data_IF_534913338862
#
_entry.id   IF_534913338862
#
_cell.length_a   1.000
_cell.length_b   1.000
_cell.length_c   1.000
_cell.angle_alpha   90.00
_cell.angle_beta   90.00
_cell.angle_gamma   90.00
#
_symmetry.space_group_name_H-M   'P 1'
#
loop_
_entity.id
_entity.type
_entity.pdbx_description
1 polymer ?
#
# COMPACT_ATOMS: atom_id res chain seq x y z
N UNK A 1 31.87 -15.37 -30.85
CA UNK A 1 31.35 -15.21 -29.44
C UNK A 1 32.82 -15.32 -28.46
N UNK A 2 32.59 -15.13 -28.24
CA UNK A 2 33.68 -15.37 -26.36
C UNK A 2 32.93 -15.68 -25.36
N UNK A 3 33.64 -17.08 -25.57
CA UNK A 3 32.97 -17.60 -24.29
C UNK A 3 33.87 -16.77 -22.42
N UNK A 4 32.38 -16.33 -22.40
CA UNK A 4 33.43 -15.66 -20.56
C UNK A 4 32.81 -16.09 -19.43
N UNK A 5 33.12 -16.93 -18.69
CA UNK A 5 32.90 -17.44 -17.03
C UNK A 5 32.97 -16.25 -16.02
N UNK A 6 31.96 -16.58 -15.15
CA UNK A 6 31.67 -15.30 -14.06
C UNK A 6 31.79 -16.22 -13.13
N UNK A 7 32.35 -15.40 -11.99
CA UNK A 7 32.01 -16.54 -10.55
C UNK A 7 31.77 -15.26 -9.60
N UNK A 8 31.09 -15.42 -8.83
CA UNK A 8 31.01 -14.35 -7.35
C UNK A 8 31.75 -15.26 -6.05
N UNK A 9 32.06 -14.52 -5.10
CA UNK A 9 32.27 -14.88 -3.63
C UNK A 9 30.99 -15.30 -3.20
N UNK A 10 30.92 -16.09 -2.63
CA UNK A 10 29.48 -16.99 -1.92
C UNK A 10 28.90 -15.58 -0.98
N UNK A 11 27.45 -15.19 -1.33
CA UNK A 11 26.83 -14.40 -1.06
C UNK A 11 25.68 -15.05 -0.11
N UNK A 12 25.34 -14.94 1.42
CA UNK A 12 24.25 -15.09 2.03
C UNK A 12 22.76 -14.41 1.78
N UNK A 13 22.21 -14.82 0.99
CA UNK A 13 20.81 -13.83 0.88
C UNK A 13 19.51 -14.83 1.23
N UNK A 14 18.86 -13.67 1.39
CA UNK A 14 16.92 -14.40 1.82
C UNK A 14 17.06 -15.28 0.68
N UNK A 15 16.18 -16.17 1.12
CA UNK A 15 15.75 -17.02 -0.38
C UNK A 15 14.64 -16.00 -1.14
N UNK A 16 14.25 -15.61 -2.47
CA UNK A 16 13.59 -14.61 -2.42
C UNK A 16 13.03 -14.82 -4.46
N UNK A 17 12.91 -13.93 -5.31
CA UNK A 17 12.49 -13.70 -6.40
C UNK A 17 13.33 -12.41 -6.95
N UNK A 18 14.52 -12.26 -7.45
CA UNK A 18 15.42 -11.50 -7.51
C UNK A 18 15.58 -10.97 -8.82
N UNK A 19 15.89 -10.03 -9.34
CA UNK A 19 16.05 -9.23 -10.47
C UNK A 19 17.59 -9.27 -11.33
N UNK A 20 17.54 -9.93 -12.37
CA UNK A 20 19.21 -10.48 -12.89
C UNK A 20 19.05 -9.07 -14.01
N UNK A 21 19.97 -8.11 -14.32
CA UNK A 21 20.15 -7.54 -15.20
C UNK A 21 21.73 -8.14 -15.73
N UNK A 22 21.32 -8.18 -17.14
CA UNK A 22 21.88 -8.52 -18.19
C UNK A 22 22.15 -7.74 -19.36
N UNK A 23 23.38 -6.19 -19.13
CA UNK A 23 22.90 -5.20 -19.88
C UNK A 23 21.83 -4.16 -19.71
N UNK A 24 21.05 -3.89 -20.63
CA UNK A 24 19.67 -3.49 -20.28
C UNK A 24 18.91 -4.69 -20.35
N UNK A 25 18.91 -5.96 -20.67
CA UNK A 25 17.40 -6.87 -20.11
C UNK A 25 17.51 -7.23 -18.74
N UNK A 26 16.14 -7.29 -18.01
CA UNK A 26 15.91 -7.69 -17.03
C UNK A 26 15.12 -8.97 -16.91
N UNK A 27 15.56 -9.61 -16.06
CA UNK A 27 14.82 -11.16 -15.87
C UNK A 27 14.72 -11.47 -14.72
N UNK A 28 13.67 -11.65 -14.19
CA UNK A 28 13.00 -12.25 -12.65
C UNK A 28 13.46 -13.86 -12.46
N UNK A 29 14.81 -14.13 -11.35
CA UNK A 29 15.24 -15.17 -10.96
C UNK A 29 14.85 -15.18 -9.74
N UNK A 30 14.69 -16.60 -8.95
CA UNK A 30 14.53 -17.14 -7.75
C UNK A 30 16.13 -17.36 -7.39
N UNK A 31 16.40 -16.88 -5.95
CA UNK A 31 17.39 -17.38 -5.38
C UNK A 31 17.31 -17.81 -4.42
N UNK A 32 18.83 -18.97 -3.49
CA UNK A 32 18.45 -19.42 -2.46
C UNK A 32 20.03 -19.11 -2.58
N UNK A 33 20.26 -20.31 -1.16
CA UNK A 33 21.40 -20.32 -0.71
C UNK A 33 22.34 -21.62 -1.30
N UNK A 34 21.98 -22.04 -2.73
CA UNK A 34 22.46 -22.72 -3.33
C UNK A 34 23.30 -21.98 -4.65
N UNK A 35 24.28 -22.96 -4.68
CA UNK A 35 24.82 -22.72 -6.39
C UNK A 35 23.98 -22.74 -7.53
N UNK A 36 24.04 -21.88 -8.44
CA UNK A 36 23.45 -21.22 -9.36
C UNK A 36 24.12 -21.49 -10.54
N UNK A 37 24.15 -22.37 -12.08
CA UNK A 37 25.09 -21.75 -13.16
C UNK A 37 23.88 -21.31 -14.10
N UNK A 38 24.12 -20.04 -14.51
CA UNK A 38 23.54 -19.56 -16.00
C UNK A 38 24.69 -19.91 -17.32
N UNK A 39 23.81 -20.77 -18.12
CA UNK A 39 24.24 -21.14 -19.27
C UNK A 39 23.63 -20.46 -20.68
N UNK A 40 24.17 -19.81 -21.72
CA UNK A 40 23.85 -19.60 -22.63
C UNK A 40 24.59 -18.72 -23.33
N UNK A 41 23.75 -18.21 -24.38
CA UNK A 41 24.25 -16.81 -25.21
C UNK A 41 23.59 -15.59 -24.55
N UNK A 42 23.93 -14.89 -24.63
CA UNK A 42 23.69 -13.70 -24.57
C UNK A 42 23.55 -12.37 -25.42
N UNK A 43 23.00 -11.81 -26.23
CA UNK A 43 23.08 -10.68 -27.45
C UNK A 43 22.75 -9.15 -26.59
N UNK A 44 23.90 -8.76 -26.37
CA UNK A 44 23.54 -7.17 -25.38
C UNK A 44 22.63 -6.50 -26.65
N UNK A 45 23.37 -6.31 -27.96
CA UNK A 45 22.52 -5.54 -29.07
C UNK A 45 21.04 -5.89 -29.85
N UNK A 46 21.01 -7.58 -29.51
CA UNK A 46 19.53 -8.05 -29.86
C UNK A 46 19.23 -8.66 -28.38
N UNK A 47 18.73 -8.30 -27.48
CA UNK A 47 18.26 -9.17 -26.34
C UNK A 47 17.43 -10.48 -26.91
N UNK A 48 16.29 -10.05 -27.67
CA UNK A 48 15.42 -10.57 -28.18
C UNK A 48 15.95 -11.83 -28.53
N UNK A 49 17.06 -12.48 -28.94
CA UNK A 49 18.19 -13.41 -29.47
C UNK A 49 18.86 -14.33 -28.17
N UNK A 50 18.92 -13.39 -27.58
CA UNK A 50 19.45 -14.09 -25.97
C UNK A 50 18.73 -15.14 -25.91
N UNK A 51 19.84 -16.75 -25.37
CA UNK A 51 19.33 -18.11 -24.74
C UNK A 51 19.97 -17.95 -23.83
N UNK A 52 19.65 -18.18 -22.24
CA UNK A 52 19.79 -18.22 -21.57
C UNK A 52 18.93 -19.70 -20.51
N UNK A 53 19.87 -20.75 -20.20
CA UNK A 53 19.52 -21.39 -19.17
C UNK A 53 19.97 -21.61 -18.17
N UNK A 54 19.17 -21.93 -16.81
CA UNK A 54 19.43 -22.08 -15.33
C UNK A 54 19.61 -23.36 -14.72
N UNK A 55 20.57 -23.67 -14.56
CA UNK A 55 20.81 -24.99 -13.30
C UNK A 55 20.85 -24.39 -11.94
N UNK A 56 20.53 -25.46 -11.20
CA UNK A 56 20.55 -24.67 -9.58
C UNK A 56 19.33 -24.03 -9.05
N UNK A 57 18.33 -24.31 -10.29
CA UNK A 57 17.11 -23.43 -9.97
C UNK A 57 15.86 -23.99 -10.37
N UNK A 58 14.59 -24.15 -9.69
CA UNK A 58 13.85 -23.18 -10.26
C UNK A 58 12.44 -23.24 -9.72
N UNK A 59 12.13 -22.76 -8.76
CA UNK A 59 10.61 -22.23 -7.95
C UNK A 59 9.87 -21.65 -8.46
N UNK A 60 10.52 -20.53 -9.64
CA UNK A 60 9.68 -19.39 -9.87
C UNK A 60 9.54 -19.59 -11.33
N UNK A 61 10.40 -20.48 -12.48
CA UNK A 61 9.77 -21.07 -13.64
C UNK A 61 9.37 -22.12 -13.17
N UNK A 62 8.77 -22.97 -12.40
CA UNK A 62 8.17 -24.47 -11.91
C UNK A 62 6.87 -23.38 -11.28
N UNK A 63 7.03 -22.69 -11.30
CA UNK A 63 5.61 -21.43 -10.13
C UNK A 63 4.58 -21.34 -11.99
N UNK A 64 5.35 -20.95 -13.11
CA UNK A 64 5.58 -20.44 -14.22
C UNK A 64 4.48 -21.53 -14.95
N UNK A 65 4.73 -22.86 -14.48
CA UNK A 65 4.38 -24.28 -15.49
C UNK A 65 3.36 -24.62 -15.00
N UNK A 66 3.25 -24.00 -13.72
CA UNK A 66 1.04 -24.26 -12.86
C UNK A 66 0.23 -23.03 -13.39
N UNK A 67 1.23 -21.95 -14.38
CA UNK A 67 0.42 -20.83 -13.98
C UNK A 67 -0.48 -21.17 -15.27
N UNK A 68 -1.69 -20.65 -15.66
CA UNK A 68 -2.95 -20.18 -16.40
C UNK A 68 -2.47 -20.05 -17.73
N UNK A 69 -2.13 -20.46 -18.74
CA UNK A 69 -2.05 -20.10 -20.06
C UNK A 69 -2.71 -18.79 -20.55
N UNK A 70 -4.01 -18.43 -19.61
CA UNK A 70 -4.51 -17.51 -20.21
C UNK A 70 -4.24 -15.85 -19.47
N UNK A 71 -4.34 -14.70 -20.51
CA UNK A 71 -3.53 -13.43 -20.47
C UNK A 71 -4.05 -12.61 -18.84
N UNK A 72 -3.16 -12.50 -18.37
CA UNK A 72 -3.66 -11.90 -16.81
C UNK A 72 -4.80 -13.01 -15.74
N UNK A 73 -4.44 -13.94 -15.79
CA UNK A 73 -5.44 -14.77 -15.41
C UNK A 73 -5.87 -14.38 -13.51
N UNK A 74 -7.23 -14.36 -13.01
CA UNK A 74 -6.91 -14.00 -11.79
C UNK A 74 -6.45 -14.73 -10.70
N UNK A 75 -6.41 -14.45 -9.26
CA UNK A 75 -5.88 -15.07 -8.57
C UNK A 75 -6.71 -16.09 -7.97
N UNK A 76 -8.20 -16.22 -8.31
CA UNK A 76 -8.86 -17.85 -8.12
C UNK A 76 -8.42 -18.38 -8.84
N UNK A 77 -8.05 -18.27 -10.03
CA UNK A 77 -7.63 -19.06 -11.50
C UNK A 77 -6.19 -19.89 -11.08
N UNK A 78 -4.96 -18.71 -10.38
CA UNK A 78 -3.83 -19.44 -9.84
C UNK A 78 -4.15 -20.04 -8.85
N UNK A 79 -4.60 -19.75 -8.00
CA UNK A 79 -5.04 -20.19 -6.79
C UNK A 79 -5.50 -21.81 -6.71
N UNK A 80 -6.38 -22.10 -7.63
CA UNK A 80 -6.92 -23.70 -8.56
C UNK A 80 -5.99 -24.19 -9.12
N UNK A 81 -4.68 -23.72 -9.94
CA UNK A 81 -3.67 -24.11 -10.17
C UNK A 81 -2.60 -24.79 -9.78
N UNK A 82 -2.20 -23.98 -8.44
CA UNK A 82 -1.50 -24.34 -7.81
C UNK A 82 -1.64 -25.09 -6.75
N UNK A 83 -2.33 -25.29 -6.40
CA UNK A 83 -3.39 -25.99 -5.51
C UNK A 83 -2.47 -27.76 -5.03
N UNK A 84 -2.20 -27.76 -3.87
CA UNK A 84 -1.63 -28.93 -3.53
C UNK A 84 -0.20 -29.07 -3.96
N UNK A 85 0.00 -28.11 -4.94
CA UNK A 85 1.70 -28.17 -5.53
C UNK A 85 2.78 -27.30 -4.91
N UNK A 86 2.83 -26.28 -4.49
CA UNK A 86 3.77 -25.59 -3.90
C UNK A 86 4.94 -25.85 -3.08
N UNK A 87 5.69 -25.58 -3.59
CA UNK A 87 6.81 -25.62 -2.84
C UNK A 87 7.06 -24.28 -1.84
N UNK A 88 8.08 -24.62 -0.76
CA UNK A 88 8.20 -23.43 -0.12
C UNK A 88 9.17 -21.78 -1.07
N UNK A 89 9.56 -22.31 -1.90
CA UNK A 89 10.18 -20.97 -3.56
C UNK A 89 8.58 -20.93 -3.90
N UNK A 90 8.44 -21.86 -4.43
CA UNK A 90 6.95 -21.48 -5.42
C UNK A 90 6.03 -20.67 -4.16
N UNK A 91 6.05 -20.60 -3.27
CA UNK A 91 4.99 -19.90 -2.15
C UNK A 91 6.11 -18.57 -2.12
N UNK A 92 7.30 -18.54 -1.97
CA UNK A 92 7.76 -17.20 -2.18
C UNK A 92 7.41 -16.58 -3.88
N UNK A 93 7.65 -16.99 -4.89
CA UNK A 93 7.42 -17.00 -6.17
C UNK A 93 5.82 -16.15 -6.00
N UNK A 94 5.33 -16.76 -5.51
CA UNK A 94 3.47 -16.58 -5.48
C UNK A 94 3.75 -14.93 -5.23
N UNK A 95 3.90 -14.78 -3.74
CA UNK A 95 4.30 -13.58 -3.21
C UNK A 95 4.64 -12.26 -3.62
N UNK A 96 5.50 -12.89 -5.13
CA UNK A 96 5.63 -11.74 -5.65
C UNK A 96 4.42 -11.27 -6.53
N UNK A 97 3.31 -12.14 -6.34
CA UNK A 97 2.22 -11.74 -7.55
C UNK A 97 1.59 -11.00 -7.11
N UNK A 98 1.91 -10.37 -5.68
CA UNK A 98 0.55 -9.48 -4.79
C UNK A 98 0.79 -7.83 -5.84
N UNK A 99 -0.80 -8.02 -5.45
CA UNK A 99 -1.06 -6.42 -6.22
C UNK A 99 -1.36 -5.17 -4.84
N UNK A 100 -0.42 -4.11 -5.24
CA UNK A 100 -0.45 -3.59 -4.05
C UNK A 100 -1.68 -2.52 -3.29
N UNK A 101 -3.01 -2.88 -4.19
CA UNK A 101 -4.27 -2.52 -3.86
C UNK A 101 -5.28 -3.13 -3.50
N UNK A 102 -5.10 -4.65 -4.03
CA UNK A 102 -6.30 -5.09 -3.65
C UNK A 102 -6.10 -6.50 -2.32
N UNK A 103 -6.95 -6.28 -1.60
CA UNK A 103 -6.96 -6.67 -0.31
C UNK A 103 -7.29 -8.53 -0.68
N UNK A 104 -8.39 -8.72 -1.38
CA UNK A 104 -8.64 -10.05 -1.44
C UNK A 104 -7.75 -10.64 -2.00
N UNK A 105 -7.19 -10.30 -3.10
CA UNK A 105 -6.32 -11.33 -4.09
C UNK A 105 -4.75 -11.39 -2.95
N UNK A 106 -4.76 -10.21 -2.62
CA UNK A 106 -3.39 -10.89 -1.32
C UNK A 106 -3.55 -11.30 -0.36
N UNK A 107 -4.97 -11.75 0.24
CA UNK A 107 -4.89 -12.25 1.26
C UNK A 107 -5.59 -13.40 0.72
N UNK A 108 -5.80 -14.16 -0.43
CA UNK A 108 -6.08 -15.33 -1.04
C UNK A 108 -4.52 -15.64 -1.30
N UNK A 109 -3.88 -14.90 -1.75
CA UNK A 109 -1.88 -15.30 -1.96
C UNK A 109 -1.48 -15.98 -0.54
N UNK A 110 -1.60 -14.91 0.06
CA UNK A 110 -0.99 -15.12 1.35
C UNK A 110 -1.83 -16.79 2.66
N UNK A 111 -3.02 -16.22 1.90
CA UNK A 111 -3.35 -17.96 2.54
C UNK A 111 -3.31 -19.60 1.66
N UNK A 112 -2.36 -18.82 0.52
CA UNK A 112 -2.10 -20.10 0.15
C UNK A 112 -0.18 -20.83 0.49
N UNK A 113 0.05 -19.59 1.23
CA UNK A 113 1.74 -19.99 1.63
C UNK A 113 1.15 -20.55 3.12
N UNK A 114 1.83 -21.73 2.95
CA UNK A 114 2.15 -21.68 4.79
C UNK A 114 2.91 -21.20 5.62
N UNK A 115 2.60 -20.89 6.60
CA UNK A 115 3.04 -19.99 7.54
C UNK A 115 4.64 -19.99 7.96
N UNK A 116 5.14 -22.00 7.93
CA UNK A 116 6.69 -22.19 8.05
C UNK A 116 7.36 -21.56 6.81
N UNK A 117 6.46 -21.41 5.70
CA UNK A 117 7.42 -20.92 4.52
C UNK A 117 7.01 -19.66 4.29
N UNK A 118 6.88 -18.46 4.98
CA UNK A 118 6.32 -17.04 4.83
C UNK A 118 8.01 -16.26 5.08
N UNK A 119 8.64 -16.43 4.98
CA UNK A 119 10.38 -16.32 5.62
C UNK A 119 11.22 -15.30 4.83
N UNK A 120 10.48 -15.56 3.11
CA UNK A 120 11.40 -14.49 2.27
C UNK A 120 10.68 -13.51 2.68
N UNK A 121 11.28 -12.43 1.65
CA UNK A 121 10.83 -10.83 1.64
C UNK A 121 9.91 -10.45 1.13
N UNK A 122 9.59 -11.28 -0.22
CA UNK A 122 7.76 -11.09 -0.84
C UNK A 122 7.11 -11.83 -0.18
N UNK A 123 7.17 -12.79 0.77
CA UNK A 123 6.06 -13.23 1.66
C UNK A 123 5.99 -12.40 2.79
N UNK A 124 6.92 -11.72 3.34
CA UNK A 124 6.87 -10.53 4.47
C UNK A 124 6.18 -9.39 4.00
N UNK A 125 6.65 -8.89 2.72
CA UNK A 125 5.92 -7.61 2.14
C UNK A 125 4.54 -8.19 2.12
N UNK A 126 3.69 -9.62 1.72
CA UNK A 126 2.62 -9.47 1.52
C UNK A 126 1.97 -9.84 2.30
N UNK A 127 2.52 -10.12 4.20
CA UNK A 127 2.05 -10.36 4.79
C UNK A 127 1.59 -8.76 5.30
N UNK A 128 2.59 -7.94 5.36
CA UNK A 128 2.90 -6.85 5.98
C UNK A 128 1.35 -5.96 5.01
N UNK A 129 1.32 -6.31 3.88
CA UNK A 129 0.29 -5.69 2.70
C UNK A 129 -0.72 -5.66 3.31
N UNK A 130 -0.64 -7.60 3.47
CA UNK A 130 -2.49 -7.89 3.57
C UNK A 130 -3.31 -7.24 5.04
N UNK A 131 -1.87 -6.74 5.93
CA UNK A 131 -2.48 -6.25 7.46
C UNK A 131 -3.08 -4.47 6.83
N UNK A 132 -1.93 -3.95 6.31
CA UNK A 132 -2.46 -2.65 5.81
C UNK A 132 -3.76 -2.30 5.10
N UNK A 133 -3.75 -3.27 4.10
CA UNK A 133 -5.57 -3.56 3.61
C UNK A 133 -6.31 -4.06 4.38
N UNK A 134 -6.34 -4.57 5.51
CA UNK A 134 -6.88 -5.08 6.04
C UNK A 134 -7.76 -3.63 7.01
N UNK A 135 -7.26 -2.97 6.97
CA UNK A 135 -7.62 -1.52 7.87
C UNK A 135 -8.29 -0.67 6.78
N UNK A 136 -8.10 -0.81 5.54
CA UNK A 136 -8.92 -0.05 4.14
C UNK A 136 -10.34 -0.37 4.12
N UNK A 137 -10.58 -2.01 4.48
CA UNK A 137 -12.09 -2.06 4.57
C UNK A 137 -13.21 -1.64 5.22
N UNK A 138 -14.60 -1.51 4.20
CA UNK A 138 -15.51 -0.81 5.28
C UNK A 138 -15.99 -1.61 6.34
N UNK A 139 -16.14 -1.12 7.22
CA UNK A 139 -16.32 -2.58 8.82
C UNK A 139 -15.24 -2.38 9.47
N UNK A 140 -13.52 -2.27 8.81
CA UNK A 140 -12.37 -2.02 9.52
C UNK A 140 -12.70 -1.26 10.18
N UNK A 141 -11.77 -1.54 11.74
CA UNK A 141 -11.32 -0.73 12.63
C UNK A 141 -10.09 0.71 12.46
N UNK A 142 -10.22 1.55 12.24
CA UNK A 142 -9.70 2.88 11.37
C UNK A 142 -8.04 2.87 12.19
N UNK A 143 -7.08 2.69 11.80
CA UNK A 143 -6.01 3.14 12.89
C UNK A 143 -5.75 4.68 13.53
N UNK A 144 -5.09 4.27 14.60
CA UNK A 144 -5.14 5.83 15.29
C UNK A 144 -3.70 6.34 15.19
N UNK A 145 -3.98 7.52 15.22
CA UNK A 145 -2.59 8.77 15.12
C UNK A 145 -2.68 8.96 16.29
N UNK A 146 -1.74 10.39 16.38
CA UNK A 146 -1.31 11.16 17.50
C UNK A 146 -0.37 12.28 16.93
N UNK A 147 -1.36 13.85 16.55
CA UNK A 147 -0.86 14.71 15.64
C UNK A 147 -1.22 15.57 16.76
N UNK A 148 -0.42 16.92 16.35
CA UNK A 148 -0.48 18.43 17.40
C UNK A 148 -1.70 18.71 16.59
N UNK A 149 -2.41 19.74 17.72
CA UNK A 149 -3.37 20.81 17.13
C UNK A 149 -2.53 22.17 17.02
N UNK A 150 -3.40 23.39 16.61
CA UNK A 150 -2.94 24.73 16.60
C UNK A 150 -2.30 25.36 17.86
N UNK A 151 -2.51 24.89 19.14
CA UNK A 151 -1.99 25.43 20.15
C UNK A 151 -0.84 24.26 20.82
N UNK A 152 -0.48 23.52 20.25
CA UNK A 152 0.35 22.14 19.66
C UNK A 152 0.18 21.00 20.98
N UNK A 153 -0.55 20.91 20.89
CA UNK A 153 -1.51 20.26 21.71
C UNK A 153 -1.61 18.71 21.18
N UNK A 154 -1.29 17.42 21.90
CA UNK A 154 -1.47 16.43 21.18
C UNK A 154 -2.88 15.86 20.77
N UNK A 155 -3.60 15.40 20.06
CA UNK A 155 -4.75 14.41 19.54
C UNK A 155 -4.78 14.14 19.16
N UNK A 156 -5.00 12.73 19.01
CA UNK A 156 -5.47 10.81 18.79
C UNK A 156 -6.62 10.93 18.03
N UNK A 157 -7.11 10.19 17.32
CA UNK A 157 -8.11 9.57 16.55
C UNK A 157 -9.33 9.21 17.69
N UNK A 158 -8.63 8.25 18.77
CA UNK A 158 -9.29 7.69 19.84
C UNK A 158 -10.15 8.95 20.74
N UNK A 159 -9.57 10.05 20.42
CA UNK A 159 -10.29 10.85 21.43
C UNK A 159 -11.47 11.14 21.16
N UNK A 160 -11.62 10.84 20.04
CA UNK A 160 -13.03 11.10 18.92
C UNK A 160 -14.31 10.01 18.92
N UNK A 161 -13.81 8.61 20.32
CA UNK A 161 -14.57 7.33 20.26
C UNK A 161 -16.11 8.04 20.48
N UNK A 162 -16.93 6.95 19.95
CA UNK A 162 -18.58 7.88 20.81
C UNK A 162 -19.16 8.60 19.45
N UNK A 163 -18.46 9.32 19.01
CA UNK A 163 -18.98 10.76 17.81
C UNK A 163 -18.12 9.97 16.29
N UNK A 164 -18.80 10.19 15.38
CA UNK A 164 -18.81 10.48 13.98
C UNK A 164 -17.62 11.52 13.86
N UNK A 165 -16.71 10.66 12.64
CA UNK A 165 -15.73 11.46 12.50
C UNK A 165 -15.67 11.86 10.93
N UNK A 166 -15.67 12.96 10.25
CA UNK A 166 -14.73 12.81 9.28
C UNK A 166 -13.79 13.77 9.03
N UNK A 167 -12.09 12.66 8.57
CA UNK A 167 -10.91 12.55 8.12
C UNK A 167 -10.46 12.97 7.00
N UNK A 168 -10.09 14.13 7.16
CA UNK A 168 -9.28 15.03 5.66
C UNK A 168 -7.93 15.16 5.88
N UNK A 169 -7.43 14.43 4.95
CA UNK A 169 -5.81 14.91 4.68
C UNK A 169 -5.92 15.21 3.53
N UNK A 170 -5.04 16.87 4.01
CA UNK A 170 -4.60 18.08 3.28
C UNK A 170 -3.06 18.46 3.00
N UNK A 171 -3.17 19.43 2.40
CA UNK A 171 -1.59 20.83 2.41
C UNK A 171 -2.16 22.11 1.96
N UNK A 172 -1.56 22.76 2.48
CA UNK A 172 -1.47 23.59 2.08
C UNK A 172 -1.15 24.22 0.19
N UNK A 173 -0.27 23.98 0.02
CA UNK A 173 -0.36 23.60 -1.35
C UNK A 173 -0.73 22.62 -2.56
N UNK A 174 -1.58 22.16 -1.55
CA UNK A 174 -2.76 21.38 -2.42
C UNK A 174 -4.30 21.94 -2.63
N UNK A 175 -4.11 22.79 -3.78
CA UNK A 175 -5.25 24.29 -4.72
C UNK A 175 -6.71 22.51 -4.04
N UNK A 176 -6.61 21.28 -5.14
CA UNK A 176 -8.05 20.94 -4.84
C UNK A 176 -8.71 20.29 -3.22
N UNK A 177 -7.86 20.30 -2.39
CA UNK A 177 -7.82 20.18 -0.81
C UNK A 177 -8.28 21.35 -0.67
N UNK A 178 -8.25 22.64 -0.62
CA UNK A 178 -8.52 23.84 0.19
C UNK A 178 -10.31 23.74 -0.72
N UNK A 179 -10.44 23.73 -1.94
CA UNK A 179 -11.77 23.63 -2.59
C UNK A 179 -12.97 22.43 -1.70
N UNK A 180 -12.00 21.54 -2.03
CA UNK A 180 -12.87 20.38 -0.73
C UNK A 180 -13.52 20.77 0.74
N UNK A 181 -12.13 21.42 1.14
CA UNK A 181 -12.32 22.33 2.75
C UNK A 181 -13.42 22.96 2.84
N UNK A 182 -13.73 23.77 1.49
CA UNK A 182 -14.68 25.21 1.50
C UNK A 182 -16.23 24.40 1.02
N UNK A 183 -16.31 23.37 0.44
CA UNK A 183 -17.22 22.44 0.47
C UNK A 183 -17.76 21.83 1.60
N UNK A 184 -16.53 21.28 2.06
CA UNK A 184 -17.23 20.74 3.37
C UNK A 184 -18.19 21.70 4.66
N UNK A 185 -17.16 22.87 4.50
CA UNK A 185 -18.25 23.82 5.38
C UNK A 185 -19.79 24.02 5.12
N UNK A 186 -19.73 23.79 4.05
CA UNK A 186 -21.15 23.51 4.18
C UNK A 186 -21.82 22.78 4.44
N UNK A 187 -21.41 21.45 4.34
CA UNK A 187 -22.12 20.24 5.43
C UNK A 187 -21.67 20.22 6.78
N UNK A 188 -20.49 21.01 6.69
CA UNK A 188 -20.55 20.71 8.62
C UNK A 188 -21.45 21.93 9.01
N UNK A 189 -21.51 23.09 8.47
CA UNK A 189 -22.82 23.80 9.13
C UNK A 189 -24.19 23.60 9.26
N UNK A 190 -24.48 22.33 8.60
CA UNK A 190 -25.78 21.79 8.06
C UNK A 190 -26.22 20.52 8.72
N UNK A 191 -24.85 19.82 9.24
CA UNK A 191 -24.96 18.53 10.27
C UNK A 191 -24.43 18.55 11.57
N UNK A 192 -23.46 19.88 11.81
CA UNK A 192 -22.97 19.90 13.23
C UNK A 192 -23.69 19.24 14.27
N UNK A 193 -23.34 18.48 15.42
CA UNK A 193 -23.90 18.22 16.42
C UNK A 193 -22.94 17.45 17.25
N UNK A 194 -23.01 17.29 18.42
CA UNK A 194 -22.05 16.90 19.43
C UNK A 194 -21.87 15.43 19.16
N UNK A 195 -22.44 14.50 18.06
CA UNK A 195 -22.43 13.14 17.90
C UNK A 195 -21.41 13.21 16.11
N UNK A 196 -20.88 14.37 16.18
CA UNK A 196 -20.04 14.60 14.66
C UNK A 196 -18.68 15.50 15.21
N UNK A 197 -17.37 14.88 14.68
CA UNK A 197 -16.47 16.03 14.40
C UNK A 197 -16.18 15.85 13.10
N UNK A 198 -15.52 17.17 12.48
CA UNK A 198 -14.52 17.11 11.34
C UNK A 198 -13.00 17.69 11.60
N UNK A 199 -12.59 16.30 10.85
CA UNK A 199 -11.05 16.65 11.50
C UNK A 199 -10.39 16.66 10.38
N UNK A 200 -9.61 18.15 10.22
CA UNK A 200 -8.34 17.38 8.98
C UNK A 200 -7.03 17.76 9.68
N UNK A 201 -6.13 16.80 8.55
CA UNK A 201 -4.55 16.21 9.01
C UNK A 201 -4.21 16.60 7.74
N UNK A 202 -3.19 18.37 8.53
CA UNK A 202 -2.23 18.70 7.00
C UNK A 202 -1.01 17.73 7.31
N UNK A 203 -0.28 17.38 6.21
CA UNK A 203 0.36 16.74 5.34
C UNK A 203 1.98 17.98 4.94
N UNK A 204 1.73 18.97 5.09
CA UNK A 204 2.84 20.03 5.39
C UNK A 204 4.11 19.58 5.57
N UNK A 205 4.82 19.80 4.94
CA UNK A 205 6.58 19.26 5.17
C UNK A 205 7.52 20.66 6.51
N UNK A 206 6.14 21.98 6.56
CA UNK A 206 6.67 22.98 7.46
C UNK A 206 5.38 23.43 7.97
N UNK A 207 5.75 23.70 9.44
CA UNK A 207 4.62 24.37 10.55
C UNK A 207 3.90 25.64 9.86
N UNK A 208 5.00 26.68 9.13
CA UNK A 208 5.04 27.79 9.22
C UNK A 208 3.94 27.91 7.74
N UNK A 209 3.98 26.67 6.95
CA UNK A 209 3.14 26.77 5.63
C UNK A 209 1.48 26.38 6.22
N UNK A 210 1.67 24.95 7.07
CA UNK A 210 0.67 24.86 7.93
C UNK A 210 0.01 25.62 8.45
N UNK A 211 0.17 26.99 9.73
CA UNK A 211 -0.39 28.17 10.35
C UNK A 211 -1.20 28.77 9.18
N UNK A 212 -0.19 29.25 7.70
CA UNK A 212 -0.87 30.33 7.13
C UNK A 212 -1.69 29.94 6.41
N UNK A 213 -2.08 28.33 5.99
CA UNK A 213 -3.43 28.01 5.88
C UNK A 213 -4.94 27.97 6.96
N UNK A 214 -3.78 27.62 7.97
CA UNK A 214 -5.30 27.88 9.42
C UNK A 214 -5.23 29.54 9.24
N UNK A 215 -4.76 30.44 9.20
CA UNK A 215 -4.97 32.16 9.24
C UNK A 215 -5.49 32.21 7.92
N UNK A 216 -5.77 31.32 7.00
CA UNK A 216 -6.22 31.83 5.49
C UNK A 216 -7.74 31.27 5.23
N UNK A 217 -8.17 29.87 5.95
CA UNK A 217 -9.30 29.22 5.40
C UNK A 217 -10.12 29.49 7.07
N UNK A 218 -9.17 29.53 8.04
CA UNK A 218 -10.24 29.93 9.32
C UNK A 218 -11.78 28.56 9.25
N UNK A 219 -11.30 26.95 9.54
CA UNK A 219 -11.87 26.65 9.44
C UNK A 219 -12.71 26.56 11.29
N UNK A 220 -13.72 25.58 11.09
CA UNK A 220 -14.46 25.81 12.77
C UNK A 220 -14.25 24.16 12.91
N UNK A 221 -13.36 23.35 12.44
CA UNK A 221 -13.00 21.95 13.42
C UNK A 221 -11.88 21.99 13.79
N UNK A 222 -11.39 20.62 13.75
CA UNK A 222 -9.85 20.47 14.40
C UNK A 222 -8.86 20.43 13.15
N UNK A 223 -8.18 20.87 13.54
CA UNK A 223 -7.04 20.96 12.33
C UNK A 223 -5.57 20.41 12.95
N UNK A 224 -5.28 19.34 12.29
CA UNK A 224 -3.86 18.96 13.05
C UNK A 224 -2.90 18.73 11.81
N UNK A 225 -1.58 18.66 12.41
CA UNK A 225 -0.09 19.14 11.64
C UNK A 225 0.45 17.27 11.81
N UNK A 226 0.55 16.54 10.62
CA UNK A 226 1.94 15.61 10.49
C UNK A 226 2.71 16.32 10.46
N UNK A 227 3.67 16.66 11.38
CA UNK A 227 5.60 16.70 10.96
C UNK A 227 5.98 16.42 10.09
N UNK A 228 5.57 14.62 9.11
CA UNK A 228 6.40 13.61 8.77
C UNK A 228 6.29 14.47 7.37
N UNK A 229 5.28 15.44 7.28
CA UNK A 229 4.27 15.52 5.95
C UNK A 229 4.65 14.32 4.62
N UNK A 230 3.77 15.49 3.35
CA UNK A 230 3.77 14.93 2.35
C UNK A 230 5.09 14.16 2.22
N UNK A 231 5.06 12.69 1.31
CA UNK A 231 6.54 12.49 0.70
C UNK A 231 6.81 12.94 -1.03
N UNK A 232 8.09 13.46 -0.68
CA UNK A 232 8.61 14.29 -1.91
C UNK A 232 8.58 12.73 -2.95
N UNK A 233 8.78 11.55 -2.46
CA UNK A 233 9.08 10.24 -3.43
C UNK A 233 7.87 9.25 -2.78
N UNK A 234 7.10 9.15 -4.05
CA UNK A 234 5.89 8.48 -4.40
C UNK A 234 6.25 6.92 -3.87
N UNK A 235 7.57 6.64 -3.67
CA UNK A 235 7.76 4.92 -3.75
C UNK A 235 8.06 4.49 -2.00
N UNK A 236 7.71 5.69 -1.19
CA UNK A 236 8.08 5.77 0.43
C UNK A 236 6.84 6.54 1.16
N UNK A 237 5.60 6.29 0.63
CA UNK A 237 4.80 6.73 1.82
C UNK A 237 5.08 6.98 3.27
N UNK A 238 4.43 7.80 3.46
CA UNK A 238 4.58 7.90 5.30
C UNK A 238 3.62 7.07 5.75
N UNK A 239 4.20 6.62 6.82
CA UNK A 239 3.40 6.32 7.63
C UNK A 239 1.85 6.25 8.02
N UNK A 240 1.18 7.34 7.38
CA UNK A 240 -0.05 7.98 7.79
C UNK A 240 -0.62 7.16 6.53
N UNK A 241 0.05 7.69 5.67
CA UNK A 241 -0.61 7.41 4.24
C UNK A 241 -0.61 5.91 3.40
N UNK A 242 -0.09 4.70 4.41
CA UNK A 242 0.28 3.48 3.96
C UNK A 242 -1.01 3.16 5.42
N UNK A 243 -1.45 3.98 6.33
CA UNK A 243 -2.10 2.63 7.47
C UNK A 243 -3.49 3.34 7.13
N UNK A 244 -3.87 4.40 6.23
CA UNK A 244 -5.16 5.06 5.23
C UNK A 244 -4.92 4.56 4.02
N UNK A 245 -4.22 3.85 2.98
CA UNK A 245 -3.67 3.34 1.95
C UNK A 245 -4.31 4.59 1.27
N UNK A 246 -3.44 5.72 1.53
CA UNK A 246 -3.77 6.43 -0.36
C UNK A 246 -2.23 7.08 -0.72
N UNK A 247 -2.21 7.57 -1.37
CA UNK A 247 -1.12 8.06 -2.41
C UNK A 247 -1.33 9.42 -2.80
N UNK A 248 -2.42 9.83 -3.03
CA UNK A 248 -2.88 11.83 -3.68
C UNK A 248 -3.54 11.97 -2.18
N UNK A 249 -3.60 13.29 -2.14
CA UNK A 249 -4.63 14.20 -1.21
C UNK A 249 -5.59 14.93 -2.74
N UNK A 250 -6.54 15.89 -2.46
CA UNK A 250 -7.40 15.17 -1.08
C UNK A 250 -7.76 13.74 -0.97
N UNK A 251 -7.96 13.35 0.51
CA UNK A 251 -8.20 11.99 0.49
C UNK A 251 -9.32 11.88 2.12
N UNK A 252 -10.65 11.45 1.54
CA UNK A 252 -11.35 11.77 3.37
C UNK A 252 -11.71 10.53 3.53
N UNK A 253 -11.78 10.39 4.95
CA UNK A 253 -13.09 8.95 5.19
C UNK A 253 -13.73 9.47 6.12
N UNK A 254 -14.91 8.41 6.33
CA UNK A 254 -15.89 8.76 7.19
C UNK A 254 -15.69 7.50 8.01
N UNK A 255 -15.73 8.08 9.44
CA UNK A 255 -15.82 7.12 10.52
C UNK A 255 -16.76 6.77 11.61
N UNK A 256 -16.97 5.59 11.95
CA UNK A 256 -18.63 5.60 12.76
C UNK A 256 -18.20 5.85 14.59
N UNK A 257 -18.93 5.93 15.33
CA UNK A 257 -19.13 6.08 16.43
C UNK A 257 -18.38 4.77 17.68
N UNK A 258 -18.07 4.02 16.77
CA UNK A 258 -17.02 2.80 17.57
C UNK A 258 -15.44 2.73 16.65
N UNK A 259 -15.62 3.83 15.89
CA UNK A 259 -14.36 3.97 15.33
C UNK A 259 -13.89 3.04 13.89
N UNK A 260 -14.76 2.67 12.84
CA UNK A 260 -15.06 1.44 12.06
C UNK A 260 -14.76 2.61 11.00
N UNK A 261 -14.18 2.43 9.73
CA UNK A 261 -14.18 3.02 8.63
C UNK A 261 -15.92 2.85 7.64
N UNK A 262 -16.20 3.87 8.21
CA UNK A 262 -17.56 3.87 7.18
C UNK A 262 -18.02 4.44 6.11
N UNK A 263 -16.57 4.80 5.35
CA UNK A 263 -16.47 5.41 3.72
C UNK A 263 -15.21 5.82 2.98
N UNK A 264 -14.52 5.30 2.38
CA UNK A 264 -13.45 6.08 1.93
C UNK A 264 -13.09 6.75 1.10
N UNK A 265 -12.54 7.55 0.75
CA UNK A 265 -12.39 8.07 -0.59
C UNK A 265 -13.30 8.84 -1.41
N UNK A 266 -14.23 9.37 -0.36
CA UNK A 266 -15.55 10.08 -0.26
C UNK A 266 -15.19 11.69 -0.54
N UNK A 267 -16.30 12.40 -1.24
CA UNK A 267 -15.76 13.94 -1.61
C UNK A 267 -17.11 14.36 -1.41
N UNK A 268 -17.82 15.86 -1.24
CA UNK A 268 -18.66 16.84 -1.34
C UNK A 268 -20.00 15.37 -0.81
N UNK A 269 -21.00 15.94 -1.79
CA UNK A 269 -22.18 15.09 -1.06
C UNK A 269 -22.11 13.31 -0.67
N UNK A 270 -21.08 12.84 -1.17
CA UNK A 270 -20.95 11.63 -0.95
C UNK A 270 -20.73 11.33 1.02
N UNK A 271 -19.82 12.27 1.42
CA UNK A 271 -19.37 12.57 2.57
C UNK A 271 -20.45 12.72 3.50
N UNK A 272 -21.90 13.62 2.98
CA UNK A 272 -22.80 13.86 3.29
C UNK A 272 -23.85 12.87 3.60
N UNK A 273 -23.45 11.93 2.72
CA UNK A 273 -24.67 10.70 2.16
C UNK A 273 -24.33 9.97 3.26
N UNK A 274 -22.72 9.51 3.12
CA UNK A 274 -21.79 8.75 4.22
C UNK A 274 -22.31 8.98 5.89
N UNK A 275 -22.31 9.95 6.08
CA UNK A 275 -22.83 10.95 7.68
C UNK A 275 -24.24 10.21 7.67
N UNK A 276 -24.99 10.56 7.39
CA UNK A 276 -26.61 10.27 7.18
C UNK A 276 -26.75 8.53 7.44
N UNK A 277 -26.08 8.31 6.51
CA UNK A 277 -26.40 6.72 6.83
C UNK A 277 -26.15 5.72 8.21
N UNK A 278 -24.92 6.35 8.80
CA UNK A 278 -24.73 5.74 9.94
C UNK A 278 -25.08 6.35 11.03
N UNK A 279 -25.72 8.15 10.85
CA UNK A 279 -26.31 8.67 12.25
C UNK A 279 -27.45 8.23 12.60
N UNK A 280 -28.33 7.03 11.21
CA UNK A 280 -29.27 6.75 12.43
C UNK A 280 -29.23 5.35 13.73
#
# INVERSE_FOLDING_TARGET
GTNSTFSTDEINIIPDVYKLYLGETEQNVYLENNPITINGYFDEKNPEQSSLSFTGIDPYLTLQNYMPTEKDPDIATISTSVKGKLTPAMASALAYLADVNDYQSNKMLLDMIPEQDRKSLSAKWLINRVEILSHQIIGAECPDFTFIDANGKNVSLKDFRGKIVVLDFCASWCGPCRKEMRSMLTIYNELKADDLEFISVSLDDSEAKWRKMLDEEKLPWVMLWDKTGFPKNSKTPSTIQNAYGFYSIPFLVVIDKEGKLAARNVRGEQVREAILKIRK
#
